data_IF_093912061074
#
_entry.id   IF_093912061074
#
_cell.length_a   1.000
_cell.length_b   1.000
_cell.length_c   1.000
_cell.angle_alpha   90.00
_cell.angle_beta   90.00
_cell.angle_gamma   90.00
#
_symmetry.space_group_name_H-M   'P 1'
#
loop_
_entity.id
_entity.type
_entity.pdbx_description
1 polymer ?
#
# COMPACT_ATOMS: atom_id res chain seq x y z
N UNK A 1 -13.98 -6.87 -6.16
CA UNK A 1 -12.58 -7.09 -4.88
C UNK A 1 -12.47 -5.99 -3.85
N UNK A 2 -13.04 -6.75 -2.64
CA UNK A 2 -13.57 -6.46 -1.69
C UNK A 2 -12.28 -5.67 -0.79
N UNK A 3 -12.47 -4.67 -1.00
CA UNK A 3 -11.37 -3.47 0.09
C UNK A 3 -11.71 -3.82 1.12
N UNK A 4 -10.80 -3.88 2.03
CA UNK A 4 -10.67 -4.12 3.55
C UNK A 4 -11.94 -3.40 4.58
N UNK A 5 -12.76 -3.33 4.79
CA UNK A 5 -13.63 -2.59 5.86
C UNK A 5 -12.75 -1.09 6.20
N UNK A 6 -11.47 -1.55 6.95
CA UNK A 6 -10.90 -1.17 7.67
C UNK A 6 -9.84 -0.29 6.51
N UNK A 7 -10.10 0.41 5.31
CA UNK A 7 -9.67 1.70 5.12
C UNK A 7 -10.30 2.90 5.72
N UNK A 8 -9.72 3.26 6.72
CA UNK A 8 -9.99 4.65 7.26
C UNK A 8 -9.83 5.86 6.50
N UNK A 9 -11.00 6.32 5.82
CA UNK A 9 -10.71 7.85 5.38
C UNK A 9 -10.32 8.85 6.44
N UNK A 10 -8.97 8.17 7.28
CA UNK A 10 -8.45 9.66 8.20
C UNK A 10 -8.33 11.07 7.63
N UNK A 11 -9.00 12.08 8.77
CA UNK A 11 -8.53 12.98 8.12
C UNK A 11 -7.16 13.50 7.63
N UNK A 12 -6.88 14.76 7.16
CA UNK A 12 -5.51 15.05 7.23
C UNK A 12 -4.57 15.26 8.29
N UNK A 13 -3.64 14.76 8.58
CA UNK A 13 -2.59 15.09 9.55
C UNK A 13 -2.95 14.11 10.59
N UNK A 14 -3.53 13.04 10.25
CA UNK A 14 -4.52 11.96 11.28
C UNK A 14 -3.26 11.14 11.05
N UNK A 15 -2.51 10.13 12.27
CA UNK A 15 -1.89 9.37 12.45
C UNK A 15 -2.32 8.13 12.00
N UNK A 16 -2.04 7.23 11.63
CA UNK A 16 -2.74 5.74 11.25
C UNK A 16 -1.40 5.35 12.04
N UNK A 17 -2.62 4.14 13.06
CA UNK A 17 -1.70 3.78 13.57
C UNK A 17 -0.99 2.17 12.77
N UNK A 18 0.27 2.05 13.34
CA UNK A 18 1.07 0.77 12.13
C UNK A 18 0.24 -0.52 12.37
N UNK A 19 -0.96 -1.42 13.41
CA UNK A 19 -1.48 -2.32 12.89
C UNK A 19 -2.45 -2.22 11.87
N UNK A 20 -3.35 -0.67 11.62
CA UNK A 20 -3.67 -0.66 10.48
C UNK A 20 -2.78 -0.88 9.18
N UNK A 21 -2.15 0.09 9.28
CA UNK A 21 -0.75 0.51 7.76
C UNK A 21 -0.96 -1.42 7.91
N UNK A 22 -0.26 -1.83 8.24
CA UNK A 22 0.28 -3.78 8.28
C UNK A 22 -1.03 -4.46 7.90
N UNK A 23 -2.49 -4.16 8.35
CA UNK A 23 -3.34 -5.13 7.48
C UNK A 23 -3.96 -4.49 6.35
N UNK A 24 -3.66 -3.23 5.83
CA UNK A 24 -4.14 -2.15 5.04
C UNK A 24 -2.83 -2.97 3.83
N UNK A 25 -1.29 -2.85 4.16
CA UNK A 25 -0.43 -3.45 3.32
C UNK A 25 -0.18 -4.92 3.08
N UNK A 26 -0.66 -6.08 4.13
CA UNK A 26 -0.75 -7.51 3.75
C UNK A 26 -1.84 -7.54 2.74
N UNK A 27 -3.30 -6.77 3.11
CA UNK A 27 -4.18 -6.86 1.96
C UNK A 27 -3.52 -6.39 0.35
N UNK A 28 -2.77 -5.48 0.53
CA UNK A 28 -2.13 -5.04 -0.72
C UNK A 28 -1.33 -5.70 -1.10
N UNK A 29 -0.45 -6.26 -0.71
CA UNK A 29 0.25 -7.09 -1.38
C UNK A 29 -0.11 -8.18 -1.78
N UNK A 30 -1.19 -9.06 -0.93
CA UNK A 30 -1.39 -10.38 -1.41
C UNK A 30 -2.76 -9.84 -2.92
N UNK A 31 -3.52 -8.67 -2.93
CA UNK A 31 -3.87 -8.59 -4.55
C UNK A 31 -2.46 -8.16 -5.34
N UNK A 32 -1.87 -7.65 -4.84
CA UNK A 32 -0.52 -7.38 -6.16
C UNK A 32 -0.16 -8.60 -6.58
N UNK A 33 0.27 -9.67 -5.52
CA UNK A 33 1.13 -11.15 -6.27
C UNK A 33 0.45 -11.61 -6.23
N UNK A 34 -1.26 -11.85 -6.18
CA UNK A 34 -2.25 -12.93 -6.26
C UNK A 34 -1.56 -14.47 -5.83
N UNK A 35 -1.59 -15.10 -7.02
CA UNK A 35 -1.51 -16.84 -6.80
C UNK A 35 -0.17 -16.48 -6.56
N UNK A 36 1.14 -15.87 -6.47
CA UNK A 36 2.59 -16.04 -6.61
C UNK A 36 2.64 -15.35 -5.14
N UNK A 37 1.60 -14.96 -4.39
CA UNK A 37 1.98 -14.63 -2.98
C UNK A 37 3.00 -15.37 -2.35
N UNK A 38 2.35 -16.81 -2.09
CA UNK A 38 3.13 -17.83 -1.54
C UNK A 38 4.77 -18.03 -1.65
N UNK A 39 4.77 -17.50 -2.86
CA UNK A 39 6.85 -17.71 -3.60
C UNK A 39 7.38 -17.29 -3.22
N UNK A 40 6.81 -15.70 -2.75
CA UNK A 40 7.85 -14.41 -1.67
C UNK A 40 7.46 -14.58 -0.58
N UNK A 41 7.72 -15.96 -0.02
CA UNK A 41 7.75 -16.32 1.56
C UNK A 41 9.04 -16.18 2.36
N UNK A 42 8.74 -15.16 2.99
CA UNK A 42 10.06 -14.58 3.93
C UNK A 42 10.55 -13.09 3.17
N UNK A 43 10.35 -13.24 1.94
CA UNK A 43 10.23 -11.64 1.39
C UNK A 43 10.05 -10.65 2.45
N UNK A 44 11.16 -9.40 1.86
CA UNK A 44 10.90 -8.24 1.98
C UNK A 44 10.97 -7.38 0.82
N UNK A 45 9.69 -6.52 1.36
CA UNK A 45 8.97 -5.85 0.20
C UNK A 45 8.81 -4.35 0.82
N UNK A 46 9.38 -3.44 0.04
CA UNK A 46 9.16 -2.02 0.46
C UNK A 46 8.16 -1.36 0.12
N UNK A 47 7.13 -0.58 0.50
CA UNK A 47 6.02 -0.11 0.33
C UNK A 47 6.14 1.08 -0.09
N UNK A 48 5.76 2.01 -0.65
CA UNK A 48 5.64 3.09 -0.71
C UNK A 48 4.31 3.66 -0.30
N UNK A 49 4.07 4.90 0.72
CA UNK A 49 2.83 5.49 1.22
C UNK A 49 2.48 6.89 1.54
N UNK A 50 1.78 7.24 0.47
CA UNK A 50 1.61 8.39 0.65
C UNK A 50 0.40 9.03 0.98
N UNK A 51 -0.04 10.57 1.18
CA UNK A 51 -1.39 11.02 1.23
C UNK A 51 -1.90 11.26 0.06
N UNK A 52 -3.03 10.82 -0.17
CA UNK A 52 -3.48 11.02 -1.66
C UNK A 52 -3.63 12.70 -2.21
N UNK A 53 -3.66 13.66 -0.86
CA UNK A 53 -3.66 15.20 -1.86
C UNK A 53 -1.85 15.42 -2.01
N UNK A 54 -1.44 14.57 -1.73
CA UNK A 54 0.42 14.75 -2.77
C UNK A 54 -0.08 13.79 -3.68
N UNK A 55 -0.64 12.91 -4.53
CA UNK A 55 -0.82 12.43 -5.69
C UNK A 55 -1.34 12.72 -6.18
N UNK A 56 -0.76 13.67 -7.59
CA UNK A 56 -1.20 13.32 -8.93
C UNK A 56 -0.93 13.10 -10.08
N UNK A 57 -2.09 12.90 -10.88
CA UNK A 57 -2.26 12.06 -12.27
C UNK A 57 -0.92 12.53 -12.88
N UNK A 58 -0.84 12.21 -14.22
CA UNK A 58 0.32 12.17 -14.83
C UNK A 58 -0.43 12.95 -16.33
N UNK A 59 -0.30 14.49 -16.59
CA UNK A 59 -0.72 14.33 -17.89
C UNK A 59 -0.66 13.75 -18.77
N UNK A 60 -2.19 13.21 -19.85
CA UNK A 60 -1.42 12.85 -21.69
C UNK A 60 -0.82 11.29 -21.63
N UNK A 61 -0.49 11.03 -19.83
CA UNK A 61 0.30 9.23 -19.77
C UNK A 61 -1.39 8.53 -19.39
N UNK A 62 -0.39 6.92 -19.45
CA UNK A 62 -1.55 5.73 -19.32
C UNK A 62 -2.15 5.98 -18.03
N UNK A 63 -3.69 5.49 -18.05
CA UNK A 63 -4.29 5.59 -16.63
C UNK A 63 -3.70 4.42 -15.72
N UNK A 64 -3.58 5.10 -14.47
CA UNK A 64 -3.12 4.89 -13.19
C UNK A 64 -1.56 5.08 -13.22
N UNK A 65 -1.27 5.99 -13.90
CA UNK A 65 0.15 6.46 -13.85
C UNK A 65 0.34 7.96 -12.88
N UNK A 66 0.53 8.67 -11.80
CA UNK A 66 0.64 9.10 -10.98
C UNK A 66 1.81 9.67 -10.87
N UNK A 67 2.20 10.77 -10.07
CA UNK A 67 3.57 10.92 -9.66
C UNK A 67 2.91 11.37 -8.10
N UNK A 68 3.94 11.12 -6.95
CA UNK A 68 3.34 11.67 -5.38
C UNK A 68 4.50 11.92 -5.00
N UNK A 69 4.26 12.54 -3.87
CA UNK A 69 5.85 13.30 -3.34
C UNK A 69 5.49 12.97 -1.15
N UNK A 70 6.35 13.12 -0.43
CA UNK A 70 6.20 13.12 0.63
C UNK A 70 5.47 11.68 1.30
N UNK A 71 6.48 10.55 0.25
CA UNK A 71 6.24 9.18 0.79
C UNK A 71 7.15 8.88 1.80
N UNK A 72 6.39 7.72 2.52
CA UNK A 72 7.04 6.95 3.76
C UNK A 72 6.89 5.32 3.19
N UNK A 73 8.18 4.88 3.32
CA UNK A 73 8.44 3.79 3.02
C UNK A 73 7.94 2.82 4.00
N UNK A 74 7.54 1.39 4.07
CA UNK A 74 6.67 0.74 5.13
C UNK A 74 7.65 -0.43 4.30
N UNK A 75 8.77 -1.70 5.46
CA UNK A 75 8.97 -2.72 5.05
C UNK A 75 7.90 -3.50 5.60
N UNK A 76 7.00 -4.49 4.77
CA UNK A 76 6.50 -5.41 4.92
C UNK A 76 7.16 -7.19 4.87
N UNK A 77 6.91 -7.72 5.90
CA UNK A 77 7.67 -9.28 5.42
C UNK A 77 7.08 -9.63 5.06
N UNK A 78 6.76 -10.79 3.96
CA UNK A 78 5.90 -11.79 3.79
C UNK A 78 6.05 -13.18 4.98
N UNK A 79 4.79 -13.32 5.39
CA UNK A 79 4.85 -14.02 6.54
C UNK A 79 5.73 -15.72 5.87
N UNK A 80 6.42 -16.09 6.57
CA UNK A 80 7.18 -17.83 6.27
C UNK A 80 6.14 -18.36 6.44
N UNK A 81 6.04 -19.76 5.94
CA UNK A 81 5.15 -20.78 6.21
C UNK A 81 6.41 -21.19 7.49
#
# INVERSE_FOLDING_TARGET
RDVPTLTPFVGQNTSVGDNIVHQIVEWYVRQHLGSKYKQHAGEKIQILIAECRHVRPIKGDRLGRVTYHNERVFTYQVPGS
#
